data_IF_201505180483
#
_entry.id   IF_201505180483
#
_cell.length_a   1.000
_cell.length_b   1.000
_cell.length_c   1.000
_cell.angle_alpha   90.00
_cell.angle_beta   90.00
_cell.angle_gamma   90.00
#
_symmetry.space_group_name_H-M   'P 1'
#
loop_
_entity.id
_entity.type
_entity.pdbx_description
1 polymer ?
#
# COMPACT_ATOMS: atom_id res chain seq x y z
N UNK A 1 8.69 -4.70 6.77
CA UNK A 1 8.76 -5.08 4.76
C UNK A 1 8.93 -3.32 4.24
N UNK A 2 9.79 -3.36 3.32
CA UNK A 2 10.05 -1.92 2.74
C UNK A 2 8.41 -1.35 1.97
N UNK A 3 7.79 -2.29 1.57
CA UNK A 3 6.69 -1.59 1.18
C UNK A 3 5.49 -0.96 2.16
N UNK A 4 5.41 -1.80 3.23
CA UNK A 4 4.82 -1.42 4.66
C UNK A 4 5.18 -0.24 5.07
N UNK A 5 7.05 -0.38 5.11
CA UNK A 5 7.71 0.66 5.95
C UNK A 5 7.64 1.94 5.56
N UNK A 6 7.34 2.16 3.70
CA UNK A 6 7.12 3.07 2.93
C UNK A 6 6.04 3.74 3.31
N UNK A 7 4.34 2.98 3.32
CA UNK A 7 3.56 3.25 3.50
C UNK A 7 2.98 4.60 4.36
N UNK A 8 3.56 3.41 5.79
CA UNK A 8 3.51 3.74 7.20
C UNK A 8 4.92 4.83 8.06
N UNK A 9 5.37 5.34 6.88
CA UNK A 9 6.03 6.49 6.88
C UNK A 9 5.58 7.36 5.68
N UNK A 10 4.13 7.30 5.15
CA UNK A 10 3.55 8.23 4.67
C UNK A 10 4.32 8.66 3.10
N UNK A 11 4.64 7.59 2.62
CA UNK A 11 5.31 8.28 1.39
C UNK A 11 4.98 6.97 0.43
N UNK A 12 4.48 7.61 -0.94
CA UNK A 12 4.01 6.99 -1.66
C UNK A 12 4.87 5.86 -2.58
N UNK A 13 3.95 4.88 -3.15
CA UNK A 13 4.58 3.91 -3.61
C UNK A 13 5.34 4.19 -5.40
N UNK A 14 6.16 3.39 -5.66
CA UNK A 14 5.94 2.72 -7.10
C UNK A 14 6.28 1.34 -7.28
N UNK A 15 5.23 0.71 -7.72
CA UNK A 15 5.43 -0.86 -7.56
C UNK A 15 5.18 -1.91 -8.77
N UNK A 16 6.14 -2.82 -9.50
CA UNK A 16 5.90 -3.48 -10.46
C UNK A 16 4.89 -4.62 -10.54
N UNK A 17 3.74 -4.39 -11.73
CA UNK A 17 2.55 -5.11 -11.52
C UNK A 17 2.50 -6.44 -11.36
N UNK A 18 3.69 -7.27 -11.57
CA UNK A 18 3.70 -8.53 -11.07
C UNK A 18 3.88 -8.60 -9.23
N UNK A 19 4.09 -7.93 -8.59
CA UNK A 19 3.52 -8.04 -7.09
C UNK A 19 2.00 -8.26 -7.07
N UNK A 20 1.12 -8.99 -7.22
CA UNK A 20 -0.04 -9.12 -7.29
C UNK A 20 -0.43 -8.63 -5.90
N UNK A 21 -0.51 -8.83 -4.48
CA UNK A 21 -1.00 -8.69 -3.19
C UNK A 21 -0.75 -7.11 -3.15
N UNK A 22 0.44 -7.10 -3.37
CA UNK A 22 1.11 -5.16 -2.73
C UNK A 22 0.04 -4.23 -4.09
N UNK A 23 -0.01 -4.57 -5.02
CA UNK A 23 -0.70 -3.88 -6.46
C UNK A 23 -1.97 -3.50 -5.92
N UNK A 24 -2.98 -4.67 -5.47
CA UNK A 24 -4.53 -4.66 -5.18
C UNK A 24 -4.62 -3.79 -3.71
N UNK A 25 -3.47 -3.50 -3.06
CA UNK A 25 -3.64 -2.42 -1.83
C UNK A 25 -2.90 -1.30 -2.33
N UNK A 26 -2.09 -0.60 -3.55
CA UNK A 26 -1.88 0.58 -3.78
C UNK A 26 -3.14 0.64 -4.83
N UNK A 27 -3.89 -0.03 -5.10
CA UNK A 27 -4.39 0.17 -5.97
C UNK A 27 -6.26 0.80 -5.55
N UNK A 28 -6.46 -0.22 -4.26
CA UNK A 28 -7.41 0.02 -3.55
C UNK A 28 -7.41 1.33 -2.50
N UNK A 29 -6.24 1.63 -2.42
CA UNK A 29 -6.00 2.86 -1.26
C UNK A 29 -5.71 4.19 -2.14
N UNK A 30 -5.42 3.99 -3.52
CA UNK A 30 -4.67 4.96 -3.84
C UNK A 30 -3.28 5.48 -3.18
N UNK A 31 -2.72 4.82 -2.90
CA UNK A 31 -1.29 5.05 -1.76
C UNK A 31 -0.30 5.19 -3.42
N UNK A 32 -0.45 5.17 -4.39
CA UNK A 32 1.12 4.98 -5.57
C UNK A 32 0.28 4.69 -6.57
N UNK A 33 1.14 4.43 -7.47
CA UNK A 33 1.19 3.77 -9.12
C UNK A 33 1.77 2.00 -9.31
N UNK A 34 0.98 1.83 -10.27
CA UNK A 34 1.67 0.15 -10.27
C UNK A 34 1.82 -0.02 -11.98
N UNK A 35 3.53 -0.05 -11.91
CA UNK A 35 3.87 0.08 -13.54
C UNK A 35 4.11 -1.47 -14.25
N UNK A 36 3.85 -1.27 -15.75
CA UNK A 36 3.93 -2.49 -16.25
C UNK A 36 5.82 -2.47 -16.83
N UNK A 37 6.92 -2.29 -16.40
CA UNK A 37 8.00 -1.62 -16.66
C UNK A 37 8.94 -2.55 -17.54
N UNK A 38 8.36 -3.32 -18.04
CA UNK A 38 8.64 -4.81 -19.17
C UNK A 38 7.92 -4.10 -20.44
N UNK A 39 6.95 -4.42 -20.45
CA UNK A 39 6.09 -4.35 -21.45
C UNK A 39 5.51 -3.22 -21.94
N UNK A 40 5.26 -2.23 -21.60
CA UNK A 40 4.41 -0.90 -21.82
C UNK A 40 5.33 -0.01 -21.43
N UNK A 41 6.50 0.49 -21.97
CA UNK A 41 7.34 2.18 -21.30
C UNK A 41 6.53 3.38 -21.89
N UNK A 42 5.82 3.42 -22.71
CA UNK A 42 4.97 4.55 -22.88
C UNK A 42 3.59 4.61 -22.12
N UNK A 43 2.90 3.75 -21.76
CA UNK A 43 1.90 4.10 -20.70
C UNK A 43 2.30 3.95 -19.57
N UNK A 44 4.16 3.72 -18.88
CA UNK A 44 3.94 3.80 -17.67
C UNK A 44 4.91 5.16 -17.59
N UNK A 45 5.27 5.71 -18.66
CA UNK A 45 5.71 7.46 -18.07
C UNK A 45 4.70 8.04 -18.66
N UNK A 46 3.72 7.93 -19.36
CA UNK A 46 2.08 8.88 -19.10
C UNK A 46 1.63 8.28 -17.63
N UNK A 47 1.57 7.29 -16.70
CA UNK A 47 0.97 7.04 -15.29
C UNK A 47 2.15 7.77 -14.84
N UNK A 48 3.83 7.64 -14.88
CA UNK A 48 4.13 8.37 -13.66
C UNK A 48 4.36 10.13 -14.15
N UNK A 49 4.03 10.43 -15.31
CA UNK A 49 3.66 12.02 -15.43
C UNK A 49 2.67 12.08 -14.77
N UNK A 50 1.28 11.32 -14.82
CA UNK A 50 0.16 11.55 -13.88
C UNK A 50 0.17 11.59 -12.23
N UNK A 51 1.05 10.72 -12.36
CA UNK A 51 1.53 10.41 -10.51
C UNK A 51 1.68 11.94 -10.16
N UNK A 52 3.04 12.30 -10.90
CA UNK A 52 3.53 13.69 -10.56
C UNK A 52 2.64 14.93 -10.23
N UNK A 53 1.34 14.91 -11.49
CA UNK A 53 0.31 15.77 -10.69
C UNK A 53 -0.63 15.57 -10.02
N UNK A 54 -0.72 14.21 -9.36
CA UNK A 54 -1.71 13.64 -8.45
C UNK A 54 -1.19 13.87 -7.12
N UNK A 55 0.10 14.11 -6.79
CA UNK A 55 1.36 13.43 -5.63
C UNK A 55 0.15 13.72 -4.39
N UNK A 56 0.01 15.17 -4.52
CA UNK A 56 -0.90 15.31 -3.48
C UNK A 56 -2.25 14.57 -2.66
N UNK A 57 -2.97 13.54 -3.66
CA UNK A 57 -3.66 12.83 -3.44
C UNK A 57 -3.68 11.49 -2.88
N UNK A 58 -2.08 11.00 -3.34
CA UNK A 58 -0.95 10.08 -2.33
C UNK A 58 -1.30 10.53 -1.20
N UNK A 59 -0.36 11.51 -0.95
CA UNK A 59 -0.44 12.02 0.23
C UNK A 59 -1.62 11.78 1.21
N UNK A 60 -2.70 12.81 0.88
CA UNK A 60 -3.83 12.45 1.80
C UNK A 60 -4.24 11.38 1.93
N UNK A 61 -4.20 10.54 0.73
CA UNK A 61 -4.95 9.39 1.13
C UNK A 61 -4.08 8.27 1.82
N UNK A 62 -2.56 7.89 2.18
CA UNK A 62 -1.77 7.58 3.14
C UNK A 62 -1.89 8.32 4.49
N UNK A 63 -2.63 9.04 4.52
CA UNK A 63 -3.02 9.76 5.78
C UNK A 63 -4.49 8.93 6.45
N UNK A 64 -5.62 8.83 5.49
CA UNK A 64 -6.60 8.23 5.36
C UNK A 64 -6.43 7.14 5.47
N UNK A 65 -5.23 5.82 5.00
CA UNK A 65 -5.13 4.41 5.58
C UNK A 65 -4.00 4.57 6.12
N UNK A 66 -3.68 5.36 6.99
CA UNK A 66 -2.50 5.07 7.99
C UNK A 66 -2.81 3.30 8.95
N UNK A 67 -3.70 3.94 9.65
CA UNK A 67 -4.05 2.46 10.03
C UNK A 67 -4.09 1.24 9.47
N UNK A 68 -4.23 1.23 8.17
CA UNK A 68 -3.94 -0.07 7.45
C UNK A 68 -2.83 -0.70 7.37
N UNK A 69 -1.64 -0.03 7.57
CA UNK A 69 -0.23 -0.15 7.13
C UNK A 69 0.34 -0.26 8.84
N UNK A 70 -0.11 -0.16 9.65
CA UNK A 70 0.95 0.38 10.80
C UNK A 70 0.36 -0.82 12.23
N UNK A 71 1.08 -1.29 12.71
CA UNK A 71 1.03 -2.54 13.52
C UNK A 71 0.39 -1.52 14.86
N UNK A 72 -0.51 -1.46 15.38
CA UNK A 72 -0.97 -0.92 16.55
C UNK A 72 -1.57 -1.85 17.38
N UNK A 73 -1.56 -1.36 19.11
CA UNK A 73 -2.43 -1.95 19.83
C UNK A 73 -3.95 -2.65 19.53
N UNK A 74 -4.57 -2.07 19.10
CA UNK A 74 -5.82 -2.48 18.31
C UNK A 74 -5.26 -3.81 17.43
N UNK A 75 -4.67 -3.75 16.44
CA UNK A 75 -4.58 -4.70 15.51
C UNK A 75 -4.07 -6.34 16.82
N UNK A 76 -2.78 -5.56 17.59
CA UNK A 76 -2.29 -6.71 18.57
C UNK A 76 -3.96 -7.48 19.58
N UNK A 77 -4.55 -6.73 20.09
CA UNK A 77 -5.66 -7.05 20.71
C UNK A 77 -6.44 -8.02 20.49
N UNK A 78 -6.47 -7.90 18.52
CA UNK A 78 -7.64 -8.57 17.53
C UNK A 78 -6.79 -9.95 17.48
N UNK A 79 -5.24 -10.04 17.08
CA UNK A 79 -4.54 -10.94 17.05
C UNK A 79 -4.36 -12.13 18.22
N UNK A 80 -3.87 -11.13 19.18
CA UNK A 80 -4.02 -11.85 20.60
C UNK A 80 -5.18 -12.70 20.93
N UNK A 81 -6.60 -12.36 20.90
CA UNK A 81 -7.57 -12.89 21.33
C UNK A 81 -8.13 -14.30 20.38
N UNK A 82 -7.37 -13.46 18.75
CA UNK A 82 -7.76 -14.72 17.96
C UNK A 82 -6.35 -16.51 18.15
N UNK A 83 -5.19 -16.24 18.85
CA UNK A 83 -4.54 -16.63 19.20
C UNK A 83 -5.39 -18.24 20.54
N UNK A 84 -5.87 -17.23 21.25
CA UNK A 84 -6.15 -17.81 22.66
C UNK A 84 -7.87 -18.40 22.15
N UNK A 85 -8.50 -17.96 20.98
CA UNK A 85 -9.45 -18.51 20.76
C UNK A 85 -9.06 -19.94 20.04
N UNK A 86 -7.89 -20.45 19.29
CA UNK A 86 -7.73 -21.50 18.52
C UNK A 86 -7.29 -22.42 19.53
N UNK A 87 -6.59 -22.00 20.82
CA UNK A 87 -5.46 -22.60 21.99
C UNK A 87 -6.82 -23.52 23.15
N UNK A 88 -7.72 -22.68 23.14
CA UNK A 88 -9.06 -23.24 23.88
C UNK A 88 -10.38 -24.33 22.79
N UNK A 89 -9.65 -24.09 21.34
CA UNK A 89 -10.56 -25.20 20.70
C UNK A 89 -9.98 -26.93 20.93
#
# INVERSE_FOLDING_TARGET
>A
NKFFDSLAAGTPVILAKRFISMKRIVEETNTGIVLNLIEDPDEDLRKLQNALDHYDEYIENLKIHKHEFVWDESKEAVFKDFVLSIMKS
#
